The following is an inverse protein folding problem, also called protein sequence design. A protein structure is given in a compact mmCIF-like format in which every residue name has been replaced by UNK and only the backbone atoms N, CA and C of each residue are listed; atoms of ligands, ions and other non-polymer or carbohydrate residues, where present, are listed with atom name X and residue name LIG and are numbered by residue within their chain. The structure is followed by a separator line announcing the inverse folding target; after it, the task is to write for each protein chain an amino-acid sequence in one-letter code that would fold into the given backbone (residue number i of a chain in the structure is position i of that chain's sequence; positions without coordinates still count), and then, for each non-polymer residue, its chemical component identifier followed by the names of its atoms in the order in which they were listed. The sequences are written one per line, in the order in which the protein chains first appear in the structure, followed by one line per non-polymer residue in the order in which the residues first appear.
data_IF_375944309832
#
_entry.id   IF_375944309832
#
_cell.length_a   1.000
_cell.length_b   1.000
_cell.length_c   1.000
_cell.angle_alpha   90.00
_cell.angle_beta   90.00
_cell.angle_gamma   90.00
#
_symmetry.space_group_name_H-M   'P 1'
#
loop_
_entity.id
_entity.type
_entity.pdbx_description
1 polymer ?
#
# COMPACT_ATOMS: atom_id res chain seq x y z
N UNK A 1 -5.75 6.20 27.51
CA UNK A 1 -6.65 6.93 26.99
C UNK A 1 -7.81 5.97 25.97
N UNK A 2 -9.09 5.94 26.40
CA UNK A 2 -10.10 4.99 25.20
C UNK A 2 -10.05 5.76 23.93
N UNK A 3 -10.48 5.03 23.13
CA UNK A 3 -11.07 5.54 21.56
C UNK A 3 -12.45 6.57 21.93
N UNK A 4 -12.36 7.33 21.00
CA UNK A 4 -13.27 8.17 20.98
C UNK A 4 -13.53 8.80 19.47
N UNK A 5 -15.03 9.30 19.80
CA UNK A 5 -15.32 9.84 18.09
C UNK A 5 -14.45 10.73 17.11
N UNK A 6 -13.82 11.38 18.51
CA UNK A 6 -12.85 12.46 17.66
C UNK A 6 -11.87 11.36 17.07
N UNK A 7 -11.25 10.28 17.80
CA UNK A 7 -9.88 9.65 16.91
C UNK A 7 -10.49 9.15 15.56
N UNK A 8 -11.52 8.48 15.49
CA UNK A 8 -12.11 7.78 14.31
C UNK A 8 -12.28 8.74 13.33
N UNK A 9 -12.71 10.08 13.56
CA UNK A 9 -12.37 11.01 12.75
C UNK A 9 -11.62 11.79 11.75
N UNK A 10 -10.34 11.68 13.29
CA UNK A 10 -8.77 12.11 12.83
C UNK A 10 -8.55 10.84 11.98
N UNK A 11 -8.49 9.67 12.12
CA UNK A 11 -8.17 8.58 11.32
C UNK A 11 -8.87 8.86 9.98
N UNK A 12 -10.10 9.23 9.34
CA UNK A 12 -10.45 9.17 8.55
C UNK A 12 -10.08 10.45 7.29
N UNK A 13 -9.45 11.61 8.22
CA UNK A 13 -8.68 12.70 7.79
C UNK A 13 -7.66 12.20 7.21
N UNK A 14 -6.67 11.70 8.34
CA UNK A 14 -5.57 11.38 7.88
C UNK A 14 -5.19 9.81 6.56
N UNK A 15 -6.36 9.11 6.54
CA UNK A 15 -6.45 8.53 5.55
C UNK A 15 -6.84 9.44 4.34
N UNK A 16 -7.75 10.31 4.00
CA UNK A 16 -7.77 11.29 2.91
C UNK A 16 -6.88 11.88 2.10
N UNK A 17 -6.08 12.30 3.51
CA UNK A 17 -4.38 13.02 3.38
C UNK A 17 -3.53 12.34 2.89
N UNK A 18 -3.35 10.95 3.26
CA UNK A 18 -2.16 10.12 2.70
C UNK A 18 -2.56 9.69 1.48
N UNK A 19 -4.47 9.45 0.65
CA UNK A 19 -4.41 8.74 -0.22
C UNK A 19 -4.27 9.90 -1.64
N UNK A 20 -4.34 11.33 -0.85
CA UNK A 20 -5.23 12.28 -2.28
C UNK A 20 -3.54 12.65 -2.27
N UNK A 21 -2.13 12.42 -1.02
CA UNK A 21 -0.66 13.28 -1.15
C UNK A 21 -0.24 11.90 -1.91
N UNK A 22 -0.45 10.51 -1.69
CA UNK A 22 0.11 9.78 -3.15
C UNK A 22 -0.64 9.81 -4.34
N UNK A 23 -1.80 10.31 -4.35
CA UNK A 23 -2.44 10.09 -5.68
C UNK A 23 -2.16 11.11 -6.52
N UNK A 24 -1.97 12.28 -6.20
CA UNK A 24 -0.85 13.62 -6.32
C UNK A 24 0.13 13.73 -7.22
N UNK A 25 0.80 13.02 -5.92
CA UNK A 25 1.53 11.80 -6.66
C UNK A 25 1.62 11.32 -8.01
N UNK A 26 1.11 10.13 -8.02
CA UNK A 26 0.52 9.40 -9.23
C UNK A 26 0.36 9.75 -10.75
N UNK A 27 -1.03 11.49 -10.57
CA UNK A 27 -1.19 12.23 -10.83
C UNK A 27 -0.27 13.61 -12.09
N UNK A 28 1.13 13.71 -10.90
CA UNK A 28 1.75 14.35 -11.47
C UNK A 28 2.98 13.29 -12.62
N UNK A 29 3.33 11.84 -12.22
CA UNK A 29 4.00 11.53 -12.77
C UNK A 29 3.02 10.95 -14.13
N UNK A 30 2.01 11.50 -14.44
CA UNK A 30 0.96 10.68 -15.15
C UNK A 30 0.68 9.29 -15.68
N UNK A 31 0.40 8.67 -14.41
CA UNK A 31 0.79 7.01 -13.73
C UNK A 31 -0.83 6.99 -13.12
N UNK A 32 -1.75 7.51 -14.10
CA UNK A 32 -3.46 7.28 -14.22
C UNK A 32 -3.89 6.26 -15.10
N UNK A 33 -4.90 6.04 -15.23
CA UNK A 33 -5.85 4.79 -16.59
C UNK A 33 -5.74 6.26 -17.53
N UNK A 34 -6.10 7.27 -17.43
CA UNK A 34 -6.22 8.03 -18.43
C UNK A 34 -4.50 8.75 -19.42
N UNK A 35 -3.82 8.67 -17.91
CA UNK A 35 -2.20 8.92 -18.54
C UNK A 35 -1.28 8.20 -19.26
N UNK A 36 -1.96 6.49 -18.80
CA UNK A 36 -1.56 5.69 -19.58
C UNK A 36 -2.00 5.18 -21.01
N UNK A 37 -1.15 5.21 -22.18
CA UNK A 37 -1.84 5.11 -23.14
C UNK A 37 -0.75 3.24 -23.74
N UNK A 38 -1.85 2.17 -22.48
CA UNK A 38 -1.66 1.06 -22.91
C UNK A 38 -1.85 0.59 -23.91
N UNK A 39 -0.72 -0.61 -25.00
CA UNK A 39 -1.01 -0.85 -26.56
C UNK A 39 -1.62 -2.14 -25.80
N UNK A 40 -0.94 -2.87 -24.44
CA UNK A 40 -0.77 -4.37 -24.13
C UNK A 40 -1.34 -4.06 -23.25
N UNK A 41 -2.06 -5.77 -22.68
CA UNK A 41 -2.21 -5.66 -21.11
C UNK A 41 -1.41 -6.91 -20.64
N UNK A 42 -1.05 -7.17 -19.25
CA UNK A 42 -0.37 -8.00 -18.69
C UNK A 42 -1.43 -9.13 -17.87
N UNK A 43 -1.14 -10.19 -18.51
CA UNK A 43 -2.03 -11.21 -17.44
C UNK A 43 -1.15 -11.84 -16.37
N UNK A 44 -1.02 -11.79 -14.86
CA UNK A 44 -0.24 -12.62 -14.47
C UNK A 44 -1.37 -14.11 -14.19
N UNK A 45 -1.06 -14.72 -13.72
CA UNK A 45 -1.60 -16.54 -13.35
C UNK A 45 -1.91 -16.51 -12.14
N UNK A 46 -3.20 -15.88 -12.05
CA UNK A 46 -3.76 -16.15 -10.81
C UNK A 46 -5.22 -15.83 -10.98
N UNK A 47 -6.02 -16.42 -10.38
CA UNK A 47 -7.53 -16.62 -10.68
C UNK A 47 -8.53 -15.83 -10.34
N UNK A 48 -8.07 -14.80 -9.16
CA UNK A 48 -8.63 -13.79 -9.00
C UNK A 48 -8.57 -12.73 -10.08
N UNK A 49 -7.22 -12.28 -10.50
CA UNK A 49 -7.35 -11.35 -11.70
C UNK A 49 -8.10 -11.68 -12.50
N UNK A 50 -7.99 -13.33 -13.16
CA UNK A 50 -8.87 -13.54 -14.28
C UNK A 50 -10.37 -13.58 -14.28
N UNK A 51 -10.62 -13.72 -12.98
CA UNK A 51 -12.39 -13.59 -12.81
C UNK A 51 -12.41 -11.86 -13.08
N UNK A 52 -11.85 -11.01 -12.56
CA UNK A 52 -11.72 -9.64 -12.78
C UNK A 52 -11.66 -8.78 -14.35
N UNK A 53 -10.66 -9.66 -15.31
CA UNK A 53 -10.45 -9.65 -16.46
C UNK A 53 -11.79 -9.99 -17.67
N UNK A 54 -12.44 -11.64 -16.89
CA UNK A 54 -13.34 -12.22 -17.24
C UNK A 54 -14.39 -11.57 -18.31
N UNK A 55 -15.23 -10.21 -17.45
CA UNK A 55 -16.07 -9.30 -18.38
C UNK A 55 -15.51 -8.21 -19.65
N UNK A 56 -14.37 -8.39 -19.69
CA UNK A 56 -13.38 -7.88 -20.74
C UNK A 56 -13.86 -6.09 -20.43
N UNK A 57 -13.28 -5.85 -19.62
CA UNK A 57 -13.32 -4.42 -18.85
C UNK A 57 -11.76 -3.64 -19.28
N UNK A 58 -10.71 -4.64 -19.23
CA UNK A 58 -9.42 -3.91 -20.23
C UNK A 58 -9.39 -4.21 -21.43
N UNK A 59 -10.05 -4.26 -22.55
CA UNK A 59 -10.28 -4.06 -23.86
C UNK A 59 -11.16 -3.10 -23.86
N UNK A 60 -12.19 -2.58 -23.05
CA UNK A 60 -13.06 -1.02 -22.70
C UNK A 60 -12.21 -0.12 -22.80
N UNK A 61 -11.47 -0.11 -21.57
CA UNK A 61 -9.99 0.70 -21.44
C UNK A 61 -9.65 0.81 -22.05
N UNK A 62 -8.63 0.38 -23.27
CA UNK A 62 -7.82 0.18 -23.69
C UNK A 62 -8.35 0.89 -24.98
N UNK A 63 -9.30 0.97 -25.38
CA UNK A 63 -10.17 1.10 -26.60
C UNK A 63 -10.89 2.53 -26.40
N UNK A 64 -11.22 2.88 -24.91
CA UNK A 64 -12.00 4.17 -24.86
C UNK A 64 -11.47 5.19 -23.64
N UNK A 65 -10.68 6.09 -24.13
CA UNK A 65 -9.94 7.52 -23.42
C UNK A 65 -10.88 7.54 -22.57
N UNK A 66 -12.05 8.35 -22.44
CA UNK A 66 -13.33 8.71 -21.64
C UNK A 66 -13.61 7.68 -21.10
N UNK A 67 -13.51 6.40 -21.38
CA UNK A 67 -13.95 5.32 -19.80
C UNK A 67 -12.40 5.77 -19.17
N UNK A 68 -11.36 5.53 -19.87
CA UNK A 68 -10.17 5.56 -18.68
C UNK A 68 -10.53 6.95 -17.48
N UNK A 69 -10.88 8.13 -18.32
CA UNK A 69 -11.41 9.34 -17.14
C UNK A 69 -12.07 9.06 -16.23
N UNK A 70 -13.31 8.08 -16.59
CA UNK A 70 -14.47 8.05 -16.05
C UNK A 70 -14.04 6.99 -14.26
N UNK A 71 -12.90 6.29 -14.99
CA UNK A 71 -12.21 5.53 -13.73
C UNK A 71 -11.37 6.15 -12.86
N UNK A 72 -10.37 6.66 -13.27
CA UNK A 72 -9.56 7.96 -12.74
C UNK A 72 -10.76 8.48 -11.83
N UNK A 73 -11.84 9.36 -12.47
CA UNK A 73 -12.94 10.40 -11.52
C UNK A 73 -13.26 9.88 -10.54
N UNK A 74 -13.92 8.44 -10.61
CA UNK A 74 -14.63 7.77 -9.47
C UNK A 74 -13.28 7.30 -8.50
N UNK A 75 -12.38 6.64 -8.78
CA UNK A 75 -11.19 6.22 -7.88
C UNK A 75 -10.98 7.33 -6.93
N UNK A 76 -10.92 8.80 -7.76
CA UNK A 76 -10.15 9.79 -6.92
C UNK A 76 -11.71 10.42 -5.99
N UNK A 77 -12.94 10.36 -6.23
CA UNK A 77 -13.72 10.79 -5.79
C UNK A 77 -14.28 9.82 -4.64
N UNK A 78 -13.97 8.55 -4.76
CA UNK A 78 -15.01 8.05 -3.81
C UNK A 78 -14.53 7.67 -2.19
N UNK A 79 -13.39 7.98 -1.56
CA UNK A 79 -12.61 8.78 -0.74
C UNK A 79 -12.49 9.80 0.27
N UNK A 80 -13.19 10.93 -0.77
CA UNK A 80 -13.87 11.82 0.00
C UNK A 80 -15.08 12.00 0.23
N UNK A 81 -15.80 11.14 -0.76
CA UNK A 81 -17.74 10.93 -0.23
C UNK A 81 -17.50 10.20 0.94
N UNK A 82 -16.54 8.86 1.16
CA UNK A 82 -16.66 8.27 2.30
C UNK A 82 -16.31 8.67 3.46
N UNK A 83 -14.76 9.26 3.42
CA UNK A 83 -14.48 10.15 4.71
C UNK A 83 -15.79 11.36 5.02
N UNK A 84 -16.30 12.13 4.63
CA UNK A 84 -17.28 12.90 4.72
C UNK A 84 -18.46 12.12 5.04
N UNK A 85 -18.78 11.26 4.21
CA UNK A 85 -20.44 10.64 4.99
C UNK A 85 -19.79 9.58 6.54
N UNK A 86 -18.66 9.37 6.52
CA UNK A 86 -18.15 8.92 7.81
C UNK A 86 -18.14 10.13 9.02
N UNK A 87 -17.93 11.28 8.68
CA UNK A 87 -17.37 12.14 9.74
C UNK A 87 -18.86 12.22 9.84
N UNK A 88 -19.82 13.15 8.83
CA UNK A 88 -21.29 13.31 8.87
C UNK A 88 -22.40 11.84 9.77
N UNK A 89 -21.56 10.50 9.76
CA UNK A 89 -22.48 9.88 9.91
C UNK A 89 -23.94 9.12 9.56
N UNK A 90 -23.89 9.42 8.44
CA UNK A 90 -24.44 9.50 7.38
C UNK A 90 -24.62 7.28 7.56
N UNK A 91 -25.75 6.76 7.32
CA UNK A 91 -26.53 5.33 6.47
C UNK A 91 -25.85 5.01 5.94
N UNK A 92 -25.31 5.48 4.92
CA UNK A 92 -24.84 5.07 3.32
C UNK A 92 -23.53 4.40 3.83
N UNK A 93 -22.52 5.18 4.73
CA UNK A 93 -20.98 4.79 5.15
C UNK A 93 -20.72 3.60 4.49
N UNK A 94 -21.86 2.77 5.44
CA UNK A 94 -21.53 0.75 5.32
C UNK A 94 -21.71 0.54 3.64
N UNK A 95 -22.84 0.86 2.92
CA UNK A 95 -22.22 0.61 1.29
C UNK A 95 -21.68 1.48 0.93
N UNK A 96 -21.12 2.42 1.25
CA UNK A 96 -20.09 3.51 0.53
C UNK A 96 -18.63 2.71 0.68
N UNK A 97 -17.96 2.43 2.23
CA UNK A 97 -17.50 1.69 2.59
C UNK A 97 -16.92 0.26 1.97
N UNK A 98 -18.26 -0.81 1.39
CA UNK A 98 -17.72 -2.12 0.69
C UNK A 98 -17.64 -1.22 -0.60
N UNK A 99 -18.49 -0.58 -1.79
CA UNK A 99 -18.13 0.07 -2.86
C UNK A 99 -17.03 0.42 -3.17
N UNK A 100 -16.00 1.47 -2.19
CA UNK A 100 -14.96 2.09 -2.07
C UNK A 100 -14.25 0.51 -2.37
N UNK A 101 -14.10 0.27 -1.58
CA UNK A 101 -12.99 -1.26 -1.45
C UNK A 101 -12.71 -1.69 -2.58
N UNK A 102 -14.34 -2.25 -2.77
CA UNK A 102 -14.10 -2.98 -4.36
C UNK A 102 -14.02 -2.25 -5.57
N UNK A 103 -14.20 -1.02 -5.87
CA UNK A 103 -13.76 -0.41 -6.95
C UNK A 103 -12.55 0.11 -6.70
N UNK A 104 -12.29 0.10 -5.32
CA UNK A 104 -10.67 0.27 -5.95
C UNK A 104 -9.98 -0.93 -5.78
N UNK A 105 -9.58 -1.95 -5.42
CA UNK A 105 -9.86 -3.31 -5.90
C UNK A 105 -9.80 -3.53 -7.37
N UNK A 106 -10.60 -3.23 -7.81
CA UNK A 106 -10.58 -3.33 -9.80
C UNK A 106 -9.91 -2.68 -10.50
N UNK A 107 -9.78 -1.18 -9.65
CA UNK A 107 -9.21 0.10 -10.19
C UNK A 107 -7.25 -0.54 -10.19
N UNK A 108 -7.09 -0.35 -9.10
CA UNK A 108 -5.39 -0.99 -8.57
C UNK A 108 -5.35 -2.56 -9.34
N UNK A 109 -6.16 -3.38 -9.96
CA UNK A 109 -5.78 -4.26 -10.34
C UNK A 109 -5.69 -4.27 -12.22
N UNK A 110 -6.67 -3.17 -12.42
CA UNK A 110 -6.62 -2.98 -13.94
C UNK A 110 -5.39 -2.09 -13.79
N UNK A 111 -5.36 -0.90 -13.25
CA UNK A 111 -3.93 0.21 -13.07
C UNK A 111 -2.50 -0.88 -13.39
N UNK A 112 -2.61 -2.22 -12.15
CA UNK A 112 -1.32 -2.60 -12.31
C UNK A 112 -1.01 -3.68 -14.33
N UNK A 113 -1.99 -4.14 -14.43
CA UNK A 113 -2.10 -4.94 -15.32
C UNK A 113 -1.57 -4.40 -16.37
N UNK A 114 -2.20 -3.11 -17.06
CA UNK A 114 -2.44 -1.84 -17.83
C UNK A 114 -0.89 -0.88 -17.93
N UNK A 115 -0.31 -1.18 -16.53
CA UNK A 115 0.88 -0.36 -16.26
C UNK A 115 2.23 -1.41 -15.44
N UNK A 116 3.60 -0.88 -15.52
CA UNK A 116 4.42 -1.43 -14.81
C UNK A 116 4.64 -1.14 -13.31
N UNK A 117 3.56 -0.88 -12.57
CA UNK A 117 3.41 -0.59 -11.16
C UNK A 117 2.41 -2.18 -10.97
N UNK A 118 2.98 -2.53 -9.72
CA UNK A 118 2.71 -3.93 -9.16
C UNK A 118 1.16 -3.79 -8.05
N UNK A 119 0.54 -4.56 -7.98
CA UNK A 119 -0.65 -4.08 -6.94
C UNK A 119 -0.30 -4.31 -5.84
N UNK A 120 0.89 -4.27 -5.64
CA UNK A 120 1.42 -4.67 -3.77
C UNK A 120 1.84 -3.50 -2.81
N UNK A 121 2.39 -2.69 -3.73
CA UNK A 121 2.25 -1.04 -3.07
C UNK A 121 0.56 -0.49 -3.18
N UNK A 122 -0.17 -0.80 -3.86
CA UNK A 122 -1.72 -0.15 -3.78
C UNK A 122 -2.71 -0.78 -2.51
N UNK A 123 -2.09 -1.78 -1.96
CA UNK A 123 -3.02 -2.43 -0.88
C UNK A 123 -3.88 -1.66 -0.25
N UNK A 124 -3.39 -0.45 0.16
CA UNK A 124 -3.96 0.31 1.56
C UNK A 124 -5.03 0.58 1.09
N UNK A 125 -5.19 1.29 -0.54
CA UNK A 125 -6.38 1.58 -1.42
C UNK A 125 -7.61 1.21 -1.28
N UNK A 126 -7.57 -0.34 -1.17
CA UNK A 126 -8.39 -0.91 -1.13
C UNK A 126 -8.89 -1.90 0.07
N UNK A 127 -8.27 -2.19 1.00
CA UNK A 127 -8.22 -2.34 2.60
C UNK A 127 -8.79 -1.55 3.48
N UNK A 128 -8.36 -0.37 3.69
CA UNK A 128 -8.64 0.59 4.38
C UNK A 128 -10.19 0.96 4.21
N UNK A 129 -10.37 1.39 3.37
CA UNK A 129 -12.23 1.03 3.21
C UNK A 129 -13.17 0.82 4.01
N UNK A 130 -12.57 -0.65 3.87
CA UNK A 130 -13.55 -1.31 5.01
C UNK A 130 -13.32 -1.09 6.37
N UNK A 131 -12.60 -0.32 7.11
CA UNK A 131 -12.63 0.27 8.33
C UNK A 131 -14.07 0.95 8.38
N UNK A 132 -14.58 1.50 7.21
CA UNK A 132 -15.04 2.43 7.56
C UNK A 132 -16.87 1.92 7.29
N UNK A 133 -16.93 0.42 7.36
CA UNK A 133 -18.17 -0.34 7.04
C UNK A 133 -19.15 -0.11 8.26
N UNK A 134 -18.17 -0.33 9.48
CA UNK A 134 -19.11 -0.19 10.97
C UNK A 134 -18.50 1.14 11.19
N UNK A 135 -19.47 2.59 11.38
CA UNK A 135 -19.02 3.45 12.35
C UNK A 135 -19.17 3.58 13.47
N UNK A 136 -19.95 2.43 14.60
CA UNK A 136 -19.65 2.39 15.72
C UNK A 136 -18.26 2.49 16.30
N UNK A 137 -17.99 2.47 17.45
CA UNK A 137 -16.96 2.96 18.00
C UNK A 137 -16.08 1.53 17.83
N UNK A 138 -17.28 0.35 18.49
CA UNK A 138 -16.64 -0.83 18.84
C UNK A 138 -16.28 -1.89 17.66
N UNK A 139 -17.23 -1.62 16.45
CA UNK A 139 -16.95 -2.28 15.52
C UNK A 139 -15.63 -1.36 14.57
N UNK A 140 -15.31 0.10 14.59
CA UNK A 140 -14.53 0.33 13.93
C UNK A 140 -13.13 -0.19 14.73
N UNK A 141 -12.93 -0.47 16.49
CA UNK A 141 -12.09 -0.67 16.86
C UNK A 141 -11.84 -2.37 17.10
N UNK A 142 -12.39 -3.07 16.49
CA UNK A 142 -12.22 -4.68 15.98
C UNK A 142 -11.49 -4.21 14.95
N UNK A 143 -12.11 -3.96 14.08
CA UNK A 143 -11.37 -3.82 12.29
C UNK A 143 -9.82 -2.93 12.26
N UNK A 144 -9.68 -2.15 13.23
CA UNK A 144 -8.42 -1.87 13.40
C UNK A 144 -7.57 -2.54 13.85
N UNK A 145 -7.75 -3.31 14.84
CA UNK A 145 -7.08 -4.94 15.05
C UNK A 145 -6.61 -5.42 14.15
N UNK A 146 -7.94 -5.99 13.58
CA UNK A 146 -8.29 -6.58 12.19
C UNK A 146 -6.97 -6.38 10.99
N UNK A 147 -6.58 -4.69 10.44
CA UNK A 147 -6.07 -4.19 9.55
C UNK A 147 -4.65 -4.05 10.12
N UNK A 148 -4.77 -3.77 11.49
CA UNK A 148 -3.55 -3.93 12.05
C UNK A 148 -2.25 -5.33 12.21
N UNK A 149 -3.13 -6.33 12.46
CA UNK A 149 -2.86 -7.98 12.28
C UNK A 149 -2.33 -8.38 11.03
N UNK A 150 -3.23 -7.75 9.84
CA UNK A 150 -3.08 -7.95 8.40
C UNK A 150 -2.10 -7.35 8.24
N UNK A 151 -1.81 -6.41 8.30
CA UNK A 151 -0.63 -5.75 7.83
C UNK A 151 1.19 -6.16 8.54
N UNK A 152 0.77 -6.62 9.66
CA UNK A 152 1.69 -7.17 10.24
C UNK A 152 1.93 -8.73 9.47
N UNK A 153 0.89 -9.47 9.32
CA UNK A 153 1.11 -10.43 8.44
C UNK A 153 1.85 -10.41 6.62
N UNK A 154 1.57 -9.69 6.39
CA UNK A 154 1.89 -8.86 5.15
C UNK A 154 3.18 -9.10 4.91
N UNK A 155 4.08 -7.95 5.79
CA UNK A 155 5.34 -7.42 6.19
C UNK A 155 6.32 -8.17 6.50
N UNK A 156 5.54 -9.34 7.68
CA UNK A 156 6.28 -10.59 8.29
C UNK A 156 6.11 -11.82 6.86
N UNK A 157 5.53 -11.44 6.13
CA UNK A 157 5.08 -13.02 5.24
C UNK A 157 6.27 -12.46 3.92
N UNK A 158 6.76 -11.38 4.33
CA UNK A 158 7.34 -10.66 2.85
C UNK A 158 9.19 -11.16 3.58
N UNK A 159 9.26 -10.92 5.18
CA UNK A 159 10.51 -11.75 5.56
C UNK A 159 10.62 -12.70 5.46
N UNK A 160 9.83 -13.54 6.07
CA UNK A 160 10.16 -15.44 5.71
C UNK A 160 10.08 -15.36 4.10
N UNK A 161 9.53 -15.07 3.20
CA UNK A 161 9.83 -14.72 1.72
C UNK A 161 11.32 -15.26 1.65
N UNK A 162 11.60 -13.90 2.11
CA UNK A 162 13.32 -13.57 1.88
C UNK A 162 14.01 -14.63 2.59
N UNK A 163 13.77 -15.20 3.57
CA UNK A 163 14.34 -16.86 4.15
C UNK A 163 14.51 -17.78 2.94
N UNK A 164 12.89 -17.91 2.77
CA UNK A 164 12.74 -19.19 2.34
C UNK A 164 13.01 -19.58 0.83
N UNK A 165 13.26 -17.95 -0.17
CA UNK A 165 13.43 -18.04 -1.05
C UNK A 165 15.85 -17.93 -1.48
N UNK A 166 16.47 -18.49 0.02
CA UNK A 166 17.91 -18.64 0.25
C UNK A 166 18.28 -16.85 0.10
N UNK A 167 17.47 -16.25 0.05
CA UNK A 167 18.53 -14.68 -0.24
C UNK A 167 19.10 -14.19 0.81
N UNK A 168 18.70 -14.53 1.93
CA UNK A 168 19.56 -14.16 2.90
C UNK A 168 20.74 -14.62 3.29
N UNK A 169 20.91 -16.00 2.37
CA UNK A 169 22.64 -16.63 2.47
C UNK A 169 23.43 -16.58 1.41
N UNK A 170 22.52 -15.43 0.51
CA UNK A 170 23.52 -15.17 -0.93
C UNK A 170 24.07 -13.64 -0.58
N UNK A 171 25.20 -13.55 -0.62
CA UNK A 171 25.58 -12.50 -0.38
C UNK A 171 25.55 -11.66 -1.65
N UNK A 172 25.68 -11.83 -2.85
CA UNK A 172 25.04 -10.88 -4.13
C UNK A 172 23.54 -10.51 -4.37
N UNK A 173 22.99 -11.16 -3.40
CA UNK A 173 21.15 -11.31 -3.72
C UNK A 173 20.86 -9.46 -3.51
N UNK A 174 21.18 -8.80 -3.07
CA UNK A 174 21.05 -7.58 -3.12
C UNK A 174 21.73 -6.64 -4.25
N UNK A 175 22.73 -6.92 -4.36
CA UNK A 175 23.46 -6.14 -5.51
C UNK A 175 22.98 -6.84 -6.94
N UNK A 176 22.13 -7.82 -7.09
CA UNK A 176 21.82 -8.65 -8.15
C UNK A 176 20.45 -8.16 -8.54
N UNK A 177 19.68 -7.68 -7.31
CA UNK A 177 18.29 -7.14 -7.20
C UNK A 177 18.77 -5.64 -7.91
N UNK A 178 19.65 -4.83 -7.50
CA UNK A 178 19.48 -3.51 -7.99
C UNK A 178 20.28 -3.61 -9.05
N UNK A 179 20.76 -4.39 -9.49
CA UNK A 179 21.11 -4.51 -11.45
C UNK A 179 19.78 -4.74 -11.98
N UNK A 180 18.91 -6.09 -11.36
CA UNK A 180 17.77 -6.40 -11.81
C UNK A 180 16.61 -5.50 -12.45
N UNK A 181 16.41 -4.29 -11.52
CA UNK A 181 15.72 -3.56 -11.26
C UNK A 181 16.03 -2.07 -11.60
N UNK A 182 17.52 -1.84 -11.45
CA UNK A 182 17.85 -0.87 -12.64
C UNK A 182 18.37 -0.85 -14.02
N UNK A 183 18.56 -2.31 -14.73
CA UNK A 183 19.22 -2.74 -15.68
C UNK A 183 18.95 -1.16 -16.69
N UNK A 184 17.71 -0.96 -16.99
CA UNK A 184 17.53 0.33 -18.36
C UNK A 184 17.90 1.18 -17.94
N UNK A 185 18.49 2.09 -16.42
CA UNK A 185 19.23 3.33 -16.45
C UNK A 185 21.10 2.76 -16.34
N UNK A 186 21.16 1.54 -15.65
CA UNK A 186 22.47 1.50 -15.67
C UNK A 186 22.95 1.37 -17.24
N UNK A 187 22.51 0.64 -18.05
CA UNK A 187 22.35 0.11 -19.74
C UNK A 187 22.85 1.75 -20.46
N UNK A 188 22.20 3.23 -20.06
CA UNK A 188 21.96 4.11 -20.32
C UNK A 188 23.36 5.06 -20.88
N UNK A 189 24.04 4.68 -19.65
CA UNK A 189 25.06 5.47 -20.16
C UNK A 189 25.16 7.03 -19.07
N UNK A 190 24.38 7.57 -18.44
CA UNK A 190 24.13 8.69 -17.71
C UNK A 190 25.05 8.46 -16.69
N UNK A 191 25.33 9.43 -15.98
CA UNK A 191 26.75 9.65 -14.72
C UNK A 191 25.76 10.63 -14.06
N UNK A 192 24.36 10.17 -13.26
CA UNK A 192 23.26 10.96 -12.61
C UNK A 192 24.21 10.39 -10.34
N UNK A 193 24.07 11.56 -10.20
CA UNK A 193 24.30 11.08 -8.11
C UNK A 193 23.72 9.56 -7.72
N UNK A 194 22.23 9.73 -8.33
CA UNK A 194 21.66 8.34 -8.42
C UNK A 194 22.11 6.75 -8.47
N UNK A 195 22.71 7.12 -10.16
CA UNK A 195 23.57 5.80 -10.63
C UNK A 195 25.19 5.55 -9.89
N UNK A 196 25.86 6.77 -9.73
CA UNK A 196 27.11 6.43 -8.75
C UNK A 196 26.45 5.86 -7.58
N UNK A 197 25.72 6.12 -7.00
CA UNK A 197 25.32 5.75 -5.38
C UNK A 197 24.74 4.05 -5.66
N UNK A 198 24.13 3.47 -6.70
CA UNK A 198 23.40 2.80 -7.31
C UNK A 198 25.34 1.81 -7.46
N UNK A 199 25.71 1.86 -8.45
CA UNK A 199 27.09 1.29 -8.58
C UNK A 199 27.68 1.20 -7.55
N UNK A 200 27.67 2.24 -6.61
CA UNK A 200 28.63 2.07 -5.46
C UNK A 200 28.49 0.92 -4.19
N UNK A 201 26.77 0.25 -4.01
CA UNK A 201 26.53 -0.57 -4.02
C UNK A 201 26.39 -1.81 -4.23
N UNK A 202 26.27 -2.33 -5.66
CA UNK A 202 26.57 -2.93 -6.61
C UNK A 202 27.90 -3.30 -6.23
N UNK A 203 29.33 -2.24 -6.68
CA UNK A 203 30.43 -2.82 -6.06
C UNK A 203 30.89 -3.37 -4.56
N UNK A 204 30.09 -3.50 -3.86
CA UNK A 204 30.62 -3.55 -2.34
C UNK A 204 29.33 -4.35 -1.81
N UNK A 205 29.41 -5.60 -2.35
CA UNK A 205 28.58 -6.82 -2.24
C UNK A 205 28.14 -6.66 -0.22
N UNK A 206 28.73 -6.90 0.49
CA UNK A 206 29.05 -6.53 1.54
C UNK A 206 28.19 -5.70 2.34
N UNK A 207 28.47 -4.33 1.69
CA UNK A 207 27.81 -3.65 2.14
C UNK A 207 25.69 -3.46 1.62
N UNK A 208 25.90 -3.81 0.20
CA UNK A 208 24.65 -4.32 -0.25
C UNK A 208 23.81 -5.31 0.53
N UNK A 209 24.31 -6.53 1.15
CA UNK A 209 23.96 -7.55 1.69
C UNK A 209 23.57 -7.32 3.31
N UNK A 210 24.48 -6.60 3.55
CA UNK A 210 24.30 -5.79 5.12
C UNK A 210 22.56 -5.11 5.44
N UNK A 211 22.53 -4.45 3.90
CA UNK A 211 21.04 -3.78 3.78
C UNK A 211 20.01 -4.90 3.30
N UNK A 212 20.11 -5.57 2.85
CA UNK A 212 19.05 -6.86 2.29
C UNK A 212 18.72 -7.40 4.10
N UNK A 213 19.61 -7.39 4.73
CA UNK A 213 19.46 -8.06 6.11
C UNK A 213 19.08 -6.94 7.30
N UNK A 214 19.59 -6.02 7.36
CA UNK A 214 18.45 -5.09 7.63
C UNK A 214 17.28 -4.65 7.62
N UNK A 215 17.25 -5.19 6.00
CA UNK A 215 15.71 -4.87 5.36
C UNK A 215 14.34 -6.52 5.88
N UNK A 216 15.27 -7.58 5.49
CA UNK A 216 14.42 -8.58 6.05
C UNK A 216 14.31 -8.51 7.60
N UNK A 217 15.35 -8.52 8.35
CA UNK A 217 15.19 -8.33 10.29
C UNK A 217 14.30 -7.23 10.62
N UNK A 218 13.73 -6.23 9.75
CA UNK A 218 12.80 -5.23 10.22
C UNK A 218 11.37 -5.43 9.82
N UNK A 219 11.32 -6.18 8.31
CA UNK A 219 10.12 -7.06 8.02
C UNK A 219 9.42 -7.89 8.86
N UNK A 220 11.28 -8.91 9.74
CA UNK A 220 10.63 -10.48 10.57
C UNK A 220 10.32 -9.74 12.04
N UNK A 221 10.85 -8.52 11.82
CA UNK A 221 10.27 -7.55 13.71
C UNK A 221 8.79 -7.43 13.63
N UNK A 222 7.74 -7.25 12.32
CA UNK A 222 6.94 -7.20 12.13
C UNK A 222 6.00 -8.45 13.06
N UNK A 223 6.56 -9.34 13.52
CA UNK A 223 5.71 -10.45 13.64
C UNK A 223 5.60 -10.67 14.99
N UNK A 224 6.28 -9.21 15.87
CA UNK A 224 6.34 -8.89 17.63
C UNK A 224 4.99 -8.54 17.79
N UNK A 225 4.53 -7.51 16.35
CA UNK A 225 3.23 -7.26 16.37
C UNK A 225 1.97 -7.95 16.75
N UNK A 226 2.34 -9.53 16.07
CA UNK A 226 1.39 -10.44 16.29
C UNK A 226 0.92 -10.58 18.00
N UNK A 227 1.69 -10.54 18.66
CA UNK A 227 2.04 -10.86 19.91
C UNK A 227 1.60 -10.20 21.15
N UNK A 228 1.95 -8.90 20.52
CA UNK A 228 2.07 -7.49 21.42
C UNK A 228 1.96 -6.20 20.68
N UNK A 229 1.25 -5.05 21.47
CA UNK A 229 1.31 -3.91 21.08
C UNK A 229 2.15 -2.86 21.33
N UNK A 230 2.69 -3.32 22.32
CA UNK A 230 3.86 -2.10 23.07
C UNK A 230 5.11 -1.67 22.26
N UNK A 231 5.54 -2.25 20.95
CA UNK A 231 6.16 -2.19 20.10
C UNK A 231 5.50 -1.24 18.45
N UNK A 232 4.31 -1.23 18.78
CA UNK A 232 3.58 -0.41 17.71
C UNK A 232 4.32 0.67 17.14
N UNK A 233 4.97 1.90 17.70
CA UNK A 233 5.48 2.89 17.64
C UNK A 233 6.79 2.51 17.11
N UNK A 234 7.29 1.71 17.08
CA UNK A 234 8.71 0.71 16.54
C UNK A 234 8.40 0.39 15.28
N UNK A 235 7.40 0.03 15.54
CA UNK A 235 6.65 -0.86 13.97
C UNK A 235 6.65 0.23 12.96
N UNK A 236 5.87 1.56 13.43
CA UNK A 236 5.87 2.66 12.56
C UNK A 236 7.07 3.44 12.38
N UNK A 237 8.27 3.35 13.10
CA UNK A 237 9.17 4.14 12.31
C UNK A 237 10.07 2.89 11.23
N UNK A 238 10.05 1.71 11.81
CA UNK A 238 10.67 0.72 10.74
C UNK A 238 9.82 0.82 9.24
N UNK A 239 8.48 0.93 9.56
CA UNK A 239 7.55 0.75 8.43
C UNK A 239 7.74 2.26 7.29
N UNK A 240 7.96 3.26 8.36
CA UNK A 240 8.49 4.72 7.38
C UNK A 240 9.91 4.50 7.03
N UNK A 241 10.95 4.09 7.82
CA UNK A 241 11.90 4.13 7.06
C UNK A 241 12.23 2.83 5.98
N UNK A 242 11.18 2.45 5.73
CA UNK A 242 11.29 1.35 4.85
C UNK A 242 10.72 1.78 3.56
N UNK A 243 9.37 2.67 3.55
CA UNK A 243 9.07 3.74 2.57
C UNK A 243 9.77 4.19 1.81
N UNK A 244 10.60 5.29 2.86
CA UNK A 244 11.58 6.10 1.91
C UNK A 244 12.78 5.09 1.24
N UNK A 245 13.36 3.58 1.86
CA UNK A 245 14.45 3.40 1.31
C UNK A 245 14.35 2.72 0.35
N UNK A 246 12.67 2.05 -0.09
CA UNK A 246 12.13 1.53 -1.12
C UNK A 246 12.02 2.32 -1.98
N UNK A 247 11.78 3.52 -1.66
CA UNK A 247 11.63 5.01 -2.76
C UNK A 247 12.77 5.68 -2.98
N UNK A 248 14.02 5.94 -1.83
CA UNK A 248 15.49 6.28 -2.77
C UNK A 248 16.10 5.32 -3.26
N UNK A 249 16.15 4.10 -2.97
CA UNK A 249 16.94 2.64 -3.25
C UNK A 249 16.84 2.16 -4.44
N UNK A 250 15.32 1.64 -4.65
CA UNK A 250 14.92 0.98 -5.54
C UNK A 250 13.71 1.71 -6.67
N UNK A 251 13.34 3.16 -6.59
CA UNK A 251 12.38 4.09 -6.68
C UNK A 251 11.19 3.13 -6.74
N UNK A 252 10.23 2.71 -6.10
CA UNK A 252 9.31 1.80 -5.68
C UNK A 252 8.43 2.70 -4.66
N UNK A 253 7.28 3.13 -5.67
CA UNK A 253 6.40 3.70 -4.41
C UNK A 253 5.55 3.14 -3.74
N UNK A 254 6.23 2.84 -2.31
CA UNK A 254 4.96 2.02 -1.98
C UNK A 254 4.28 3.48 -0.47
N UNK A 255 4.65 4.37 -0.55
CA UNK A 255 3.93 5.46 0.39
C UNK A 255 2.15 5.24 0.24
N UNK A 256 1.66 4.81 -0.27
CA UNK A 256 0.12 4.54 -0.49
C UNK A 256 -0.15 3.46 0.66
N UNK A 257 1.33 2.65 1.30
CA UNK A 257 0.82 2.20 3.07
C UNK A 257 0.81 2.72 3.92
N UNK A 258 0.84 4.25 4.22
CA UNK A 258 0.89 4.86 5.02
C UNK A 258 -0.04 4.97 6.00
N UNK A 259 -1.44 4.97 5.38
CA UNK A 259 -2.70 4.80 5.77
C UNK A 259 -2.66 3.46 7.55
N UNK A 260 -1.43 2.37 7.01
CA UNK A 260 -1.02 1.53 8.08
C UNK A 260 -0.35 1.80 9.12
N UNK A 261 0.07 3.06 9.19
CA UNK A 261 0.71 3.46 10.17
C UNK A 261 0.07 3.97 11.32
N UNK A 262 -1.59 4.66 10.75
CA UNK A 262 -2.37 5.09 11.93
C UNK A 262 -3.11 3.87 12.31
N UNK A 263 -3.32 2.52 11.76
CA UNK A 263 -3.55 1.44 12.20
C UNK A 263 -2.80 1.16 13.72
N UNK A 264 -1.57 1.10 13.34
CA UNK A 264 -0.50 1.10 14.58
C UNK A 264 -1.23 1.81 15.61
N UNK A 265 -1.21 3.20 15.31
CA UNK A 265 -1.05 4.65 16.23
C UNK A 265 -2.21 4.65 17.55
N UNK A 266 -3.69 4.34 16.32
CA UNK A 266 -4.98 4.37 16.84
C UNK A 266 -4.99 2.75 17.89
N UNK A 267 -4.74 1.98 17.35
CA UNK A 267 -4.73 0.62 18.02
C UNK A 267 -4.04 0.19 19.99
N UNK A 268 -3.45 1.13 20.16
CA UNK A 268 -2.99 1.49 21.44
C UNK A 268 -4.21 2.33 22.16
N UNK A 269 -5.24 2.56 21.98
CA UNK A 269 -6.33 3.15 22.48
C UNK A 269 -6.78 1.96 22.80
N UNK A 270 -7.86 2.21 24.60
CA UNK A 270 -8.04 1.03 24.89
C UNK A 270 -10.05 0.91 24.14
N UNK A 271 -10.56 -0.11 24.20
CA UNK A 271 -12.13 -0.29 24.03
C UNK A 271 -13.03 0.79 24.11
N UNK A 272 -13.89 1.18 23.64
CA UNK A 272 -14.47 2.51 24.37
C UNK A 272 -15.92 1.66 25.77
N UNK A 273 -15.93 2.03 26.30
CA UNK A 273 -16.61 1.42 27.55
C UNK A 273 -18.09 2.03 27.98
N UNK A 274 -18.47 3.27 26.82
CA UNK A 274 -20.04 3.79 26.61
C UNK A 274 -21.24 2.56 25.67
N UNK A 275 -20.21 2.00 24.97
CA UNK A 275 -20.95 1.30 23.84
C UNK A 275 -22.03 -0.06 24.50
N UNK A 276 -21.80 -0.65 26.03
CA UNK A 276 -22.06 -1.74 26.57
C UNK A 276 -23.15 -1.66 27.12
N UNK A 277 -24.28 -0.02 27.31
CA UNK A 277 -25.00 0.34 28.26
C UNK A 277 -26.57 0.58 27.36
N UNK A 278 -26.58 0.94 25.65
CA UNK A 278 -27.13 1.13 24.94
C UNK A 278 -27.70 0.10 23.88
#
# INVERSE_FOLDING_TARGET
MELTQRNTNQFALYYAACFYLVGAWYIWHGLTLSGLQPVFFVSKADITGQLILWPGLQHKLINNSSCRMVFDAVFYLLPAILCGCFVKRSGIVKMLGWFTALYSLIYCYLFSTLSFVSIEPLIAWFFIPLMFTRPDLAGFYFKLHMMRILFVIFFASAGLWKIRAGGIFNPDQMSGILVAQHAAILSSGEQSLFIRMLTFFINHPLLSNMLYWIVAAGELFFLVGIFTKRYDRILIVILVSFLLFDYILMQINYFSWLPFAACFYYSQKKYPVEVSLR
#
